data_IF_026694580585
#
_entry.id   IF_026694580585
#
_cell.length_a   1.000
_cell.length_b   1.000
_cell.length_c   1.000
_cell.angle_alpha   90.00
_cell.angle_beta   90.00
_cell.angle_gamma   90.00
#
_symmetry.space_group_name_H-M   'P 1'
#
loop_
_entity.id
_entity.type
_entity.pdbx_description
1 polymer ?
#
# COMPACT_ATOMS: atom_id res chain seq x y z
N UNK A 1 -8.64 3.45 -17.14
CA UNK A 1 -7.24 3.89 -17.44
C UNK A 1 -6.78 2.50 -17.19
N UNK A 2 -5.81 2.17 -18.17
CA UNK A 2 -5.07 0.38 -17.64
C UNK A 2 -4.05 1.02 -17.33
N UNK A 3 -3.32 0.34 -16.74
CA UNK A 3 -2.16 0.33 -15.57
C UNK A 3 -1.04 0.13 -17.21
N UNK A 4 -0.31 1.06 -17.35
CA UNK A 4 0.40 0.37 -18.41
C UNK A 4 1.82 0.35 -17.72
N UNK A 5 2.13 -1.49 -17.63
CA UNK A 5 3.28 -2.35 -17.17
C UNK A 5 4.27 -2.12 -18.66
N UNK A 6 4.99 -1.17 -18.82
CA UNK A 6 5.53 -0.81 -20.35
C UNK A 6 7.02 -1.37 -20.27
N UNK A 7 7.82 -1.55 -18.84
CA UNK A 7 8.81 -1.39 -18.66
C UNK A 7 9.83 -2.79 -18.62
N UNK A 8 8.82 -4.08 -18.55
CA UNK A 8 9.31 -5.54 -18.63
C UNK A 8 9.43 -6.04 -19.75
N UNK A 9 8.54 -6.01 -20.49
CA UNK A 9 8.07 -5.99 -21.95
C UNK A 9 9.25 -5.55 -22.84
N UNK A 10 10.09 -4.28 -22.86
CA UNK A 10 10.89 -3.36 -23.44
C UNK A 10 12.10 -3.73 -23.84
N UNK A 11 12.28 -4.92 -22.31
CA UNK A 11 13.98 -4.71 -22.02
C UNK A 11 14.40 -5.93 -23.29
N UNK A 12 15.12 -5.68 -23.89
CA UNK A 12 16.04 -6.42 -24.97
C UNK A 12 16.22 -7.99 -24.62
N UNK A 13 15.32 -8.76 -25.42
CA UNK A 13 15.53 -9.86 -24.95
C UNK A 13 17.31 -10.31 -25.30
N UNK A 14 18.06 -10.67 -24.43
CA UNK A 14 19.41 -10.57 -24.70
C UNK A 14 19.64 -11.82 -25.51
N UNK A 15 19.99 -12.02 -26.64
CA UNK A 15 19.89 -13.07 -27.09
C UNK A 15 20.09 -14.42 -26.36
N UNK A 16 18.73 -15.19 -26.62
CA UNK A 16 18.79 -16.45 -25.94
C UNK A 16 17.98 -17.00 -26.46
N UNK A 17 17.93 -17.94 -27.74
CA UNK A 17 17.07 -19.21 -27.77
C UNK A 17 16.62 -19.90 -26.80
N UNK A 18 17.12 -19.31 -25.71
CA UNK A 18 16.35 -20.13 -24.66
C UNK A 18 14.80 -19.34 -23.61
N UNK A 19 13.73 -19.97 -24.33
CA UNK A 19 12.49 -19.92 -24.01
C UNK A 19 12.75 -19.49 -21.90
N UNK A 20 12.03 -18.43 -21.55
CA UNK A 20 11.78 -17.60 -20.00
C UNK A 20 11.02 -18.97 -19.37
N UNK A 21 11.72 -18.97 -18.32
CA UNK A 21 11.79 -20.27 -17.47
C UNK A 21 10.58 -20.07 -16.71
N UNK A 22 10.51 -18.46 -15.82
CA UNK A 22 9.07 -17.80 -15.59
C UNK A 22 8.19 -17.94 -16.37
N UNK A 23 7.08 -18.29 -16.61
CA UNK A 23 5.72 -17.81 -17.26
C UNK A 23 4.75 -17.95 -16.34
N UNK A 24 3.71 -16.97 -16.34
CA UNK A 24 3.00 -16.87 -15.47
C UNK A 24 1.85 -17.27 -16.07
N UNK A 25 0.58 -17.75 -15.96
CA UNK A 25 -0.59 -18.10 -16.34
C UNK A 25 -1.41 -17.16 -16.21
N UNK A 26 -2.51 -16.92 -17.37
CA UNK A 26 -3.42 -15.91 -17.22
C UNK A 26 -3.95 -15.41 -16.01
N UNK A 27 -4.18 -16.20 -14.92
CA UNK A 27 -5.00 -16.36 -13.35
C UNK A 27 -3.83 -15.68 -12.70
N UNK A 28 -2.73 -15.92 -12.46
CA UNK A 28 -1.64 -14.89 -12.15
C UNK A 28 -1.67 -13.57 -12.59
N UNK A 29 -1.20 -13.29 -13.92
CA UNK A 29 -1.50 -11.61 -14.53
C UNK A 29 -2.61 -11.42 -13.81
N UNK A 30 -4.07 -11.91 -14.44
CA UNK A 30 -5.23 -11.37 -13.88
C UNK A 30 -5.22 -10.84 -11.83
N UNK A 31 -4.45 -11.84 -11.40
CA UNK A 31 -4.67 -11.76 -9.61
C UNK A 31 -3.31 -10.59 -9.32
N UNK A 32 -2.59 -10.31 -10.02
CA UNK A 32 -1.26 -9.11 -10.20
C UNK A 32 -1.88 -7.52 -10.62
N UNK A 33 -3.30 -7.96 -11.65
CA UNK A 33 -3.65 -6.54 -11.90
C UNK A 33 -4.46 -6.12 -10.94
N UNK A 34 -5.93 -6.89 -10.55
CA UNK A 34 -6.28 -6.60 -9.21
C UNK A 34 -5.38 -6.43 -7.65
N UNK A 35 -4.43 -6.81 -7.39
CA UNK A 35 -3.61 -6.77 -6.80
C UNK A 35 -2.76 -4.84 -6.80
N UNK A 36 -2.14 -4.83 -8.01
CA UNK A 36 -2.05 -3.73 -8.26
C UNK A 36 -3.21 -1.90 -8.22
N UNK A 37 -4.66 -2.76 -8.69
CA UNK A 37 -5.90 -1.82 -8.75
C UNK A 37 -6.08 -2.02 -6.80
N UNK A 38 -6.24 -2.45 -6.58
CA UNK A 38 -5.98 -2.62 -4.79
C UNK A 38 -5.26 -1.83 -4.31
N UNK A 39 -3.99 -1.93 -4.07
CA UNK A 39 -2.64 -1.23 -3.78
C UNK A 39 -2.49 0.26 -4.34
N UNK A 40 -2.90 0.30 -5.44
CA UNK A 40 -3.41 2.05 -5.78
C UNK A 40 -3.75 2.90 -4.68
N UNK A 41 -5.67 1.81 -4.60
CA UNK A 41 -6.30 2.26 -4.10
C UNK A 41 -5.77 2.85 -2.51
N UNK A 42 -5.33 1.51 -1.81
CA UNK A 42 -4.93 1.89 -0.67
C UNK A 42 -3.79 2.93 -0.37
N UNK A 43 -2.54 3.03 -1.16
CA UNK A 43 -1.43 3.47 -1.09
C UNK A 43 -1.66 4.77 -1.00
N UNK A 44 -2.93 5.62 -1.99
CA UNK A 44 -2.88 6.62 -1.47
C UNK A 44 -3.52 7.77 -0.66
N UNK A 45 -3.80 7.25 0.11
CA UNK A 45 -4.71 7.52 1.74
C UNK A 45 -3.37 7.99 2.38
N UNK A 46 -2.59 6.95 3.09
CA UNK A 46 -1.29 7.39 3.65
C UNK A 46 -0.19 8.38 3.24
N UNK A 47 -0.41 8.24 1.89
CA UNK A 47 0.74 9.41 1.04
C UNK A 47 -0.11 10.52 1.30
N UNK A 48 -1.30 10.56 1.19
CA UNK A 48 -1.83 12.07 1.35
C UNK A 48 -1.74 12.60 3.20
N UNK A 49 -1.57 11.39 4.18
CA UNK A 49 -1.32 12.11 5.88
C UNK A 49 0.28 12.85 5.24
N UNK A 50 1.05 11.56 5.11
CA UNK A 50 2.54 12.11 5.15
C UNK A 50 2.63 13.84 4.17
N UNK A 51 1.87 13.43 3.08
CA UNK A 51 2.14 14.87 1.93
C UNK A 51 1.25 15.93 2.84
N UNK A 52 0.54 15.44 3.63
CA UNK A 52 -0.24 16.95 4.38
C UNK A 52 0.81 17.00 5.73
N UNK A 53 1.47 16.22 6.35
CA UNK A 53 2.07 16.42 7.30
C UNK A 53 1.40 16.26 8.59
N UNK A 54 0.32 15.43 8.54
CA UNK A 54 -0.69 15.22 9.53
C UNK A 54 0.01 13.86 10.21
N UNK A 55 0.60 12.91 9.23
CA UNK A 55 1.31 12.16 10.49
C UNK A 55 3.22 11.69 10.03
N UNK A 56 4.06 11.85 10.96
CA UNK A 56 5.13 11.74 10.48
C UNK A 56 5.83 11.03 10.04
N UNK A 57 6.22 11.09 9.22
CA UNK A 57 7.05 9.18 8.30
C UNK A 57 7.42 8.58 8.57
N UNK A 58 8.44 8.95 10.09
CA UNK A 58 9.32 8.46 11.45
C UNK A 58 8.46 8.26 12.54
N UNK A 59 7.23 8.19 12.44
CA UNK A 59 6.66 8.58 13.63
C UNK A 59 6.64 9.29 14.95
N UNK A 60 8.01 10.06 14.90
CA UNK A 60 8.85 10.90 15.62
C UNK A 60 7.70 12.34 16.09
N UNK A 61 7.58 12.21 16.94
CA UNK A 61 6.65 13.62 17.37
C UNK A 61 7.28 14.09 18.73
N UNK A 62 7.63 15.73 18.46
CA UNK A 62 7.74 16.77 19.94
C UNK A 62 6.62 16.11 20.84
N UNK A 63 7.70 16.10 21.99
CA UNK A 63 6.71 15.52 23.29
C UNK A 63 5.39 16.36 23.67
N UNK A 64 5.45 17.70 23.47
CA UNK A 64 4.51 18.72 23.64
C UNK A 64 2.90 18.09 22.86
N UNK A 65 3.37 18.36 21.66
CA UNK A 65 2.40 17.51 20.37
C UNK A 65 1.87 15.90 20.72
N UNK A 66 2.68 14.92 21.33
CA UNK A 66 2.43 13.55 21.51
C UNK A 66 0.79 13.28 21.39
N UNK A 67 0.44 14.32 22.42
CA UNK A 67 -1.46 13.59 22.84
C UNK A 67 -2.48 13.89 21.61
N UNK A 68 -2.01 15.19 20.98
CA UNK A 68 -2.43 15.74 19.67
C UNK A 68 -2.72 14.77 18.42
N UNK A 69 -0.88 14.07 18.22
CA UNK A 69 -0.83 13.46 17.62
C UNK A 69 -1.27 11.79 17.68
N UNK A 70 -1.27 11.63 18.91
CA UNK A 70 -1.92 10.30 19.05
C UNK A 70 -3.63 10.53 19.00
N UNK A 71 -4.19 11.59 18.92
CA UNK A 71 -5.71 11.68 18.72
C UNK A 71 -5.45 12.22 17.02
N UNK A 72 -5.21 12.55 16.64
CA UNK A 72 -4.93 12.52 15.06
C UNK A 72 -4.48 11.60 14.32
N UNK A 73 -3.96 10.65 14.89
CA UNK A 73 -3.61 8.99 14.89
C UNK A 73 -4.92 8.24 14.71
N UNK A 74 -5.95 8.31 15.67
CA UNK A 74 -6.31 7.38 15.90
C UNK A 74 -7.73 7.58 14.96
N UNK A 75 -7.84 8.77 14.81
CA UNK A 75 -8.90 9.69 13.90
C UNK A 75 -8.74 9.31 12.28
N UNK A 76 -7.09 9.18 12.25
CA UNK A 76 -6.79 9.07 10.47
C UNK A 76 -6.42 7.40 10.41
N UNK A 77 -6.67 6.68 11.69
CA UNK A 77 -6.48 5.21 11.37
C UNK A 77 -8.52 4.60 11.14
N UNK A 78 -9.20 5.62 11.53
CA UNK A 78 -10.91 5.44 11.74
C UNK A 78 -11.08 5.43 10.19
N UNK A 79 -10.59 6.52 9.63
CA UNK A 79 -10.89 7.28 8.46
C UNK A 79 -10.16 6.19 7.43
N UNK A 80 -8.90 5.58 7.51
CA UNK A 80 -8.20 4.51 6.48
C UNK A 80 -9.35 3.51 6.47
N UNK A 81 -9.48 2.95 7.92
CA UNK A 81 -10.07 1.74 7.87
C UNK A 81 -11.46 1.31 6.72
N UNK A 82 -12.28 2.81 7.26
CA UNK A 82 -13.61 3.46 7.17
C UNK A 82 -13.93 3.24 5.30
N UNK A 83 -12.85 3.37 4.32
CA UNK A 83 -12.78 3.06 3.31
C UNK A 83 -12.63 2.02 2.71
N UNK A 84 -12.70 0.95 3.23
CA UNK A 84 -12.89 -0.43 3.12
C UNK A 84 -14.50 -0.53 2.91
N UNK A 85 -14.60 -1.50 1.55
CA UNK A 85 -16.07 -1.74 0.83
C UNK A 85 -16.66 -2.66 1.32
N UNK A 86 -15.96 -3.72 2.00
CA UNK A 86 -16.33 -5.38 2.77
C UNK A 86 -15.46 -5.68 3.99
N UNK A 87 -15.80 -6.48 4.79
CA UNK A 87 -14.98 -7.01 5.98
C UNK A 87 -13.49 -7.42 5.43
N UNK A 88 -13.31 -8.31 4.32
CA UNK A 88 -12.01 -8.67 3.41
C UNK A 88 -11.46 -7.43 3.50
N UNK A 89 -11.68 -6.33 3.20
CA UNK A 89 -10.89 -5.24 2.91
C UNK A 89 -10.46 -4.54 3.78
N UNK A 90 -11.50 -4.52 5.07
CA UNK A 90 -11.23 -3.82 6.21
C UNK A 90 -10.11 -4.63 7.18
N UNK A 91 -9.78 -5.94 7.13
CA UNK A 91 -9.38 -6.84 7.36
C UNK A 91 -8.00 -6.12 6.71
N UNK A 92 -7.83 -6.46 5.56
CA UNK A 92 -6.90 -5.93 5.10
C UNK A 92 -5.79 -4.17 5.27
N UNK A 93 -7.07 -3.65 5.43
CA UNK A 93 -6.79 -2.02 5.75
C UNK A 93 -6.20 -1.95 7.02
N UNK A 94 -6.73 -2.59 8.16
CA UNK A 94 -6.06 -2.71 9.25
C UNK A 94 -4.93 -3.30 9.51
N UNK A 95 -4.36 -4.54 8.77
CA UNK A 95 -3.00 -4.67 8.41
C UNK A 95 -2.14 -4.15 8.05
N UNK A 96 -2.32 -3.10 6.75
CA UNK A 96 -1.46 -2.27 6.19
C UNK A 96 -1.19 -1.01 6.79
N UNK A 97 -2.08 -0.52 8.06
CA UNK A 97 -1.60 0.36 8.89
C UNK A 97 -0.44 0.54 9.26
N UNK A 98 -0.17 1.60 8.87
CA UNK A 98 2.08 1.59 9.07
C UNK A 98 1.90 1.71 10.66
N UNK A 99 1.36 2.40 11.71
CA UNK A 99 1.51 2.46 12.97
C UNK A 99 0.62 1.55 13.70
N UNK A 100 1.47 0.42 13.71
CA UNK A 100 0.18 -0.71 14.61
C UNK A 100 1.36 -0.56 16.02
N UNK A 101 0.26 -0.80 17.49
CA UNK A 101 0.66 -0.97 18.42
C UNK A 101 1.39 -2.34 18.09
N UNK A 102 2.37 -2.83 17.64
CA UNK A 102 3.32 -4.21 18.22
C UNK A 102 3.67 -3.74 19.31
N UNK A 103 3.06 -4.07 20.77
CA UNK A 103 4.07 -4.48 21.80
C UNK A 103 5.18 -5.43 21.10
N UNK A 104 6.15 -4.45 21.58
CA UNK A 104 7.67 -5.29 21.53
C UNK A 104 7.67 -6.64 22.23
N UNK A 105 7.71 -7.81 22.09
CA UNK A 105 8.25 -9.05 23.08
C UNK A 105 9.24 -8.86 23.86
#
# INVERSE_FOLDING_TARGET
MACHWPLWDMLPHFNSTTKCRINFTWAELDLHVKEGESMTRIGNMPKSFRDKGVLPVDGMVDPEDYEAAKANFAKCNEIFVGLAKDEEERELFNKLWPYQNQESE
#
